data_IF_520906071266
#
_entry.id   IF_520906071266
#
_cell.length_a   1.000
_cell.length_b   1.000
_cell.length_c   1.000
_cell.angle_alpha   90.00
_cell.angle_beta   90.00
_cell.angle_gamma   90.00
#
_symmetry.space_group_name_H-M   'P 1'
#
loop_
_entity.id
_entity.type
_entity.pdbx_description
1 polymer ?
#
# COMPACT_ATOMS: atom_id res chain seq x y z
N UNK A 1 3.87 -8.26 -12.04
CA UNK A 1 3.52 -8.07 -10.94
C UNK A 1 2.01 -7.47 -10.80
N UNK A 2 2.35 -6.39 -11.88
CA UNK A 2 0.36 -5.93 -12.23
C UNK A 2 -0.51 -7.55 -12.64
N UNK A 3 -0.57 -8.37 -13.75
CA UNK A 3 -1.31 -9.18 -13.93
C UNK A 3 -1.55 -9.87 -12.91
N UNK A 4 -1.01 -10.57 -11.67
CA UNK A 4 -1.37 -11.17 -10.98
C UNK A 4 -2.00 -10.64 -9.88
N UNK A 5 -1.85 -9.54 -9.42
CA UNK A 5 -2.73 -8.53 -8.36
C UNK A 5 -4.10 -8.15 -9.11
N UNK A 6 -3.82 -7.64 -10.32
CA UNK A 6 -5.46 -7.27 -10.98
C UNK A 6 -5.77 -8.75 -11.59
N UNK A 7 -5.64 -9.82 -11.35
CA UNK A 7 -6.34 -11.40 -10.92
C UNK A 7 -6.66 -11.36 -9.61
N UNK A 8 -5.69 -11.50 -9.06
CA UNK A 8 -6.68 -11.48 -7.10
C UNK A 8 -7.31 -10.92 -7.10
N UNK A 9 -7.07 -9.53 -7.62
CA UNK A 9 -9.09 -8.38 -7.13
C UNK A 9 -9.73 -8.76 -7.58
N UNK A 10 -10.19 -9.32 -9.27
CA UNK A 10 -10.96 -10.22 -9.31
C UNK A 10 -11.91 -11.41 -8.33
N UNK A 11 -10.87 -11.81 -8.03
CA UNK A 11 -11.72 -13.03 -6.64
C UNK A 11 -11.47 -12.62 -5.20
N UNK A 12 -10.73 -11.67 -4.86
CA UNK A 12 -10.58 -10.84 -3.52
C UNK A 12 -11.03 -9.61 -2.98
N UNK A 13 -11.55 -9.68 -2.24
CA UNK A 13 -12.16 -7.78 -1.73
C UNK A 13 -10.87 -7.08 -1.65
N UNK A 14 -11.42 -5.83 -2.09
CA UNK A 14 -10.02 -5.06 -1.76
C UNK A 14 -9.27 -4.78 -0.13
N UNK A 15 -9.94 -5.27 0.69
CA UNK A 15 -9.83 -5.49 2.06
C UNK A 15 -8.83 -6.50 2.28
N UNK A 16 -9.36 -7.36 1.61
CA UNK A 16 -8.59 -8.62 1.99
C UNK A 16 -7.26 -8.83 1.24
N UNK A 17 -7.01 -8.26 0.10
CA UNK A 17 -6.04 -8.18 -0.73
C UNK A 17 -5.04 -6.92 0.21
N UNK A 18 -5.86 -5.73 0.60
CA UNK A 18 -4.52 -5.32 1.49
C UNK A 18 -4.10 -5.65 2.98
N UNK A 19 -4.86 -6.56 3.74
CA UNK A 19 -4.59 -7.05 5.12
C UNK A 19 -2.96 -8.22 4.54
N UNK A 20 -3.63 -9.18 3.08
CA UNK A 20 -2.50 -10.26 2.47
C UNK A 20 -1.02 -9.29 2.00
N UNK A 21 -1.06 -7.93 1.08
CA UNK A 21 -0.22 -7.29 1.00
C UNK A 21 0.72 -6.55 2.42
N UNK A 22 -0.35 -6.45 3.17
CA UNK A 22 0.62 -6.16 4.84
C UNK A 22 1.50 -7.41 5.42
N UNK A 23 0.95 -8.69 5.13
CA UNK A 23 1.69 -9.47 5.61
C UNK A 23 2.42 -10.50 4.96
N UNK A 24 2.36 -10.27 3.44
CA UNK A 24 3.77 -10.43 2.43
C UNK A 24 4.61 -8.80 3.11
N UNK A 25 4.68 -8.16 3.26
CA UNK A 25 5.49 -7.49 3.92
C UNK A 25 6.54 -8.05 5.31
N UNK A 26 5.58 -8.65 5.92
CA UNK A 26 6.31 -9.30 6.81
C UNK A 26 7.21 -10.69 6.47
N UNK A 27 6.67 -11.23 5.53
CA UNK A 27 7.28 -12.63 4.90
C UNK A 27 8.44 -12.21 4.24
N UNK A 28 8.84 -11.05 3.52
CA UNK A 28 9.87 -10.86 2.95
C UNK A 28 10.65 -10.06 3.97
N UNK A 29 10.55 -9.42 5.13
CA UNK A 29 11.60 -9.27 6.09
C UNK A 29 12.70 -10.46 6.64
N UNK A 30 11.41 -11.52 7.03
CA UNK A 30 12.06 -12.80 7.67
C UNK A 30 13.01 -13.30 6.27
N UNK A 31 12.40 -13.12 4.78
CA UNK A 31 13.17 -13.61 3.95
C UNK A 31 14.66 -12.95 3.76
N UNK A 32 14.74 -11.72 3.84
CA UNK A 32 15.12 -11.34 3.82
C UNK A 32 16.35 -11.48 4.47
N UNK A 33 16.37 -11.51 5.71
CA UNK A 33 17.12 -12.57 7.39
C UNK A 33 17.60 -13.51 6.50
N UNK A 34 17.26 -14.41 6.12
CA UNK A 34 17.52 -16.17 5.78
C UNK A 34 18.52 -15.89 4.48
N UNK A 35 18.29 -14.76 3.56
CA UNK A 35 19.33 -15.05 2.81
C UNK A 35 20.45 -13.58 2.52
N UNK A 36 20.13 -12.78 3.62
CA UNK A 36 20.96 -11.92 3.43
C UNK A 36 21.94 -11.76 5.05
N UNK A 37 21.13 -12.67 5.51
CA UNK A 37 21.94 -13.15 7.41
C UNK A 37 22.09 -11.34 7.92
N UNK A 38 21.01 -10.84 7.94
CA UNK A 38 20.56 -9.34 8.91
C UNK A 38 19.65 -10.10 10.23
N UNK A 39 19.55 -9.31 10.88
CA UNK A 39 19.54 -9.33 12.53
C UNK A 39 17.73 -8.52 12.11
N UNK A 40 16.63 -9.13 12.53
CA UNK A 40 15.10 -8.66 12.79
C UNK A 40 15.11 -8.01 14.42
N UNK A 41 15.32 -6.79 14.33
CA UNK A 41 15.42 -6.42 15.87
C UNK A 41 13.82 -6.51 16.10
N UNK A 42 13.59 -7.10 18.24
CA UNK A 42 12.25 -7.42 17.99
C UNK A 42 11.14 -5.98 18.10
N UNK A 43 12.44 -4.59 17.96
CA UNK A 43 11.41 -3.34 18.02
C UNK A 43 11.31 -3.42 16.14
N UNK A 44 11.93 -3.55 14.97
CA UNK A 44 10.99 -3.95 13.62
C UNK A 44 10.00 -4.82 13.76
N UNK A 45 10.02 -6.14 14.62
CA UNK A 45 8.69 -6.90 14.47
C UNK A 45 7.64 -6.60 15.28
N UNK A 46 7.94 -5.80 16.12
CA UNK A 46 6.54 -4.43 16.69
C UNK A 46 5.74 -3.64 16.08
N UNK A 47 6.79 -3.23 14.97
CA UNK A 47 6.24 -2.47 14.20
C UNK A 47 5.67 -3.30 12.94
N UNK A 48 6.03 -4.44 12.48
CA UNK A 48 5.18 -5.33 11.95
C UNK A 48 3.95 -5.79 11.99
N UNK A 49 3.76 -6.52 13.62
CA UNK A 49 2.58 -6.21 14.50
C UNK A 49 1.71 -5.14 14.63
N UNK A 50 1.85 -3.64 14.68
CA UNK A 50 0.89 -2.67 14.46
C UNK A 50 0.31 -2.70 13.04
N UNK A 51 1.05 -2.79 11.72
CA UNK A 51 1.17 -2.11 10.99
C UNK A 51 -0.21 -3.44 10.18
N UNK A 52 -0.29 -4.67 10.50
CA UNK A 52 -0.72 -5.73 10.53
C UNK A 52 -2.08 -5.81 11.45
N UNK A 53 -2.07 -5.37 12.43
CA UNK A 53 -3.49 -4.65 13.06
C UNK A 53 -4.47 -3.81 12.81
N UNK A 54 -2.99 -2.84 12.32
CA UNK A 54 -3.99 -1.56 10.94
C UNK A 54 -4.85 -1.32 10.23
N UNK A 55 -4.45 -2.99 9.44
CA UNK A 55 -5.56 -3.43 8.52
C UNK A 55 -6.77 -4.03 8.89
N UNK A 56 -6.20 -4.70 9.54
CA UNK A 56 -7.72 -5.94 10.17
C UNK A 56 -8.22 -4.66 10.59
N UNK A 57 -8.25 -4.10 11.47
CA UNK A 57 -9.04 -2.58 12.10
C UNK A 57 -9.97 -1.76 10.98
N UNK A 58 -8.96 -1.77 9.99
CA UNK A 58 -9.38 -1.27 9.08
C UNK A 58 -10.24 -1.99 8.32
N UNK A 59 -10.39 -2.92 7.31
CA UNK A 59 -11.19 -4.10 7.18
C UNK A 59 -12.41 -3.91 8.17
N UNK A 60 -11.97 -4.53 9.27
CA UNK A 60 -13.18 -4.37 9.88
C UNK A 60 -14.60 -3.06 10.31
N UNK A 61 -13.32 -2.04 9.91
CA UNK A 61 -14.49 -0.96 10.21
C UNK A 61 -15.75 -0.39 8.54
N UNK A 62 -14.38 -0.80 7.82
CA UNK A 62 -15.10 -0.74 6.33
C UNK A 62 -16.54 -2.09 6.12
N UNK A 63 -16.34 -3.44 6.70
CA UNK A 63 -17.19 -3.72 6.80
C UNK A 63 -18.44 -3.67 7.55
N UNK A 64 -18.19 -2.79 8.94
CA UNK A 64 -19.29 -2.69 9.65
C UNK A 64 -19.84 -1.31 8.98
N UNK A 65 -19.28 -0.51 8.42
CA UNK A 65 -20.14 0.82 7.97
C UNK A 65 -20.92 0.25 6.75
N UNK A 66 -20.50 -0.61 6.02
CA UNK A 66 -21.13 -1.70 4.75
C UNK A 66 -22.75 -2.01 5.33
N UNK A 67 -22.20 -2.70 6.63
CA UNK A 67 -23.54 -3.35 7.23
C UNK A 67 -24.49 -2.23 7.57
N UNK A 68 -24.27 -1.14 8.42
CA UNK A 68 -24.99 -0.24 9.05
C UNK A 68 -25.57 0.88 7.93
N UNK A 69 -25.92 0.44 6.64
CA UNK A 69 -26.61 1.15 5.49
C UNK A 69 -25.99 2.25 5.43
N UNK A 70 -25.14 3.03 5.72
CA UNK A 70 -23.62 3.89 5.45
C UNK A 70 -23.10 3.75 4.19
N UNK A 71 -24.15 3.58 2.58
CA UNK A 71 -23.76 3.45 1.33
C UNK A 71 -23.37 5.13 1.04
N UNK A 72 -21.62 5.31 0.68
CA UNK A 72 -21.41 4.75 -0.91
C UNK A 72 -20.49 3.57 -0.85
N UNK A 73 -20.67 2.40 -1.22
CA UNK A 73 -20.24 1.53 -1.92
C UNK A 73 -19.11 1.90 -2.95
N UNK A 74 -17.99 2.43 -2.34
CA UNK A 74 -17.20 2.52 -3.82
C UNK A 74 -17.05 1.44 -4.45
N UNK A 75 -16.98 -0.24 -4.12
CA UNK A 75 -16.59 -1.56 -4.42
C UNK A 75 -17.60 -2.31 -4.65
N UNK A 76 -18.23 -2.41 -4.32
CA UNK A 76 -19.72 -3.34 -4.82
C UNK A 76 -20.64 -3.01 -6.28
N UNK A 77 -20.98 -1.45 -6.07
CA UNK A 77 -21.47 -0.76 -7.24
C UNK A 77 -20.77 -0.56 -8.10
N UNK A 78 -19.79 -0.45 -7.80
CA UNK A 78 -18.16 -0.47 -9.31
C UNK A 78 -18.07 -1.59 -9.93
N UNK A 79 -18.45 -2.91 -9.43
CA UNK A 79 -18.39 -4.35 -9.98
C UNK A 79 -19.76 -4.00 -11.42
N UNK A 80 -20.37 -3.84 -10.80
CA UNK A 80 -21.70 -3.96 -11.48
C UNK A 80 -21.54 -3.28 -12.85
N UNK A 81 -21.48 -2.02 -11.99
CA UNK A 81 -21.05 -0.42 -13.18
C UNK A 81 -20.06 -0.45 -14.45
N UNK A 82 -19.09 -1.17 -14.13
CA UNK A 82 -17.86 -1.72 -14.52
C UNK A 82 -18.52 -2.80 -15.54
N UNK A 83 -19.19 -3.95 -15.44
CA UNK A 83 -19.32 -4.98 -15.88
C UNK A 83 -20.40 -4.68 -16.61
N UNK A 84 -21.82 -3.54 -16.66
CA UNK A 84 -22.38 -2.91 -17.40
C UNK A 84 -21.63 -1.88 -18.50
N UNK A 85 -20.49 -1.16 -17.85
CA UNK A 85 -19.82 -0.40 -18.63
C UNK A 85 -18.89 -1.18 -19.77
N UNK A 86 -18.14 -2.09 -19.47
CA UNK A 86 -17.19 -2.96 -20.26
C UNK A 86 -18.65 -3.97 -21.15
N UNK A 87 -19.22 -4.18 -20.72
CA UNK A 87 -20.42 -5.20 -21.59
C UNK A 87 -21.15 -3.64 -23.25
N UNK A 88 -21.32 -2.71 -22.53
CA UNK A 88 -21.93 -1.38 -23.42
C UNK A 88 -20.72 -1.57 -24.47
N UNK A 89 -19.31 -1.44 -24.13
CA UNK A 89 -18.07 -0.86 -24.47
C UNK A 89 -17.37 -2.26 -25.04
N UNK A 90 -17.76 -3.41 -25.24
CA UNK A 90 -17.32 -5.02 -25.98
C UNK A 90 -18.08 -4.91 -26.94
N UNK A 91 -19.60 -4.46 -27.11
CA UNK A 91 -20.40 -4.61 -28.37
C UNK A 91 -20.13 -3.64 -29.04
N UNK A 92 -19.29 -2.15 -28.72
CA UNK A 92 -19.19 -1.35 -29.52
C UNK A 92 -17.45 -0.94 -29.73
N UNK A 93 -16.80 -1.91 -29.90
CA UNK A 93 -15.09 -2.07 -29.97
C UNK A 93 -15.32 -1.28 -31.89
N UNK A 94 -15.56 -0.96 -32.29
CA UNK A 94 -15.62 -0.73 -33.81
C UNK A 94 -16.01 0.58 -33.96
N UNK A 95 -16.76 1.38 -33.11
CA UNK A 95 -17.41 2.73 -32.82
C UNK A 95 -17.30 3.13 -31.65
N UNK A 96 -16.17 3.04 -30.63
CA UNK A 96 -16.08 3.09 -29.33
C UNK A 96 -15.40 4.26 -28.80
N UNK A 97 -14.80 5.85 -29.39
CA UNK A 97 -14.09 6.47 -29.22
C UNK A 97 -15.16 7.34 -29.82
N UNK A 98 -15.90 8.11 -29.00
CA UNK A 98 -16.72 9.46 -29.26
C UNK A 98 -15.73 10.49 -29.58
N UNK A 99 -15.50 11.15 -30.47
CA UNK A 99 -14.35 11.55 -31.41
C UNK A 99 -14.09 12.76 -30.78
N UNK A 100 -15.03 13.56 -29.59
CA UNK A 100 -14.47 14.60 -28.80
C UNK A 100 -13.49 13.95 -27.49
N UNK A 101 -13.96 12.78 -26.74
CA UNK A 101 -13.06 12.19 -25.72
C UNK A 101 -12.54 11.65 -25.70
N UNK A 102 -11.83 10.90 -27.21
CA UNK A 102 -10.46 10.55 -27.13
C UNK A 102 -9.13 11.47 -27.02
N UNK A 103 -9.66 12.68 -27.17
CA UNK A 103 -8.18 13.29 -26.87
C UNK A 103 -7.93 13.36 -25.42
N UNK A 104 -9.07 13.45 -24.82
CA UNK A 104 -8.72 13.32 -23.28
C UNK A 104 -8.37 11.75 -22.54
N UNK A 105 -9.02 11.22 -23.10
CA UNK A 105 -8.20 10.04 -22.69
C UNK A 105 -6.59 9.45 -23.57
N UNK A 106 -6.53 9.66 -24.41
CA UNK A 106 -5.03 9.84 -24.94
C UNK A 106 -4.50 10.85 -24.16
N UNK A 107 -4.73 12.06 -23.22
CA UNK A 107 -3.69 13.02 -22.72
C UNK A 107 -3.70 12.43 -20.85
N UNK A 108 -4.64 11.65 -20.90
CA UNK A 108 -4.71 11.19 -19.56
C UNK A 108 -4.12 9.82 -19.06
N UNK A 109 -4.11 9.03 -20.50
CA UNK A 109 -3.22 7.78 -20.35
C UNK A 109 -1.24 8.60 -20.40
N UNK A 110 -1.63 9.31 -21.54
CA UNK A 110 0.41 9.99 -21.44
C UNK A 110 0.57 10.44 -20.05
N UNK A 111 -0.18 11.19 -19.38
CA UNK A 111 -0.21 11.12 -18.08
C UNK A 111 0.22 10.47 -16.78
N UNK A 112 -0.50 9.56 -16.77
CA UNK A 112 -0.63 8.80 -15.84
C UNK A 112 0.64 7.68 -16.05
N UNK A 113 1.14 7.34 -17.41
CA UNK A 113 2.19 6.69 -18.00
C UNK A 113 3.69 7.47 -17.40
N UNK A 114 3.25 8.93 -17.52
CA UNK A 114 4.20 9.93 -17.15
C UNK A 114 5.07 9.34 -15.63
N UNK A 115 3.32 9.72 -14.84
CA UNK A 115 3.68 9.47 -13.77
C UNK A 115 4.30 8.33 -13.08
N UNK A 116 4.01 7.37 -13.86
CA UNK A 116 4.53 5.75 -13.61
C UNK A 116 5.68 5.83 -13.80
N UNK A 117 6.58 6.38 -14.89
CA UNK A 117 8.05 6.43 -15.26
C UNK A 117 8.80 6.97 -13.93
N UNK A 118 8.43 7.92 -12.97
CA UNK A 118 8.70 8.35 -12.11
C UNK A 118 8.87 7.85 -11.06
N UNK A 119 7.39 7.28 -10.64
CA UNK A 119 7.08 6.81 -9.25
C UNK A 119 8.33 5.14 -10.22
N UNK A 120 8.55 4.69 -10.75
CA UNK A 120 9.26 3.66 -10.94
C UNK A 120 11.03 3.44 -10.85
N UNK A 121 11.42 5.14 -11.33
CA UNK A 121 12.74 5.11 -11.19
C UNK A 121 12.82 5.70 -9.48
N UNK A 122 12.28 6.02 -8.94
CA UNK A 122 12.38 6.51 -7.58
C UNK A 122 11.92 5.42 -6.72
N UNK A 123 11.05 4.49 -6.74
CA UNK A 123 10.77 2.65 -6.72
C UNK A 123 12.45 2.21 -6.45
N UNK A 124 12.88 2.09 -7.54
CA UNK A 124 14.26 1.63 -7.59
C UNK A 124 15.81 2.11 -6.96
N UNK A 125 15.54 3.51 -7.14
CA UNK A 125 16.31 4.14 -6.41
C UNK A 125 16.25 3.73 -4.76
N UNK A 126 15.40 4.04 -4.47
CA UNK A 126 14.65 3.62 -2.81
C UNK A 126 15.41 2.04 -2.24
N UNK A 127 15.10 1.64 -3.15
CA UNK A 127 15.40 0.37 -2.86
C UNK A 127 17.31 0.03 -3.07
N UNK A 128 17.61 0.93 -4.02
CA UNK A 128 19.25 0.64 -4.33
C UNK A 128 19.54 1.35 -2.68
N UNK A 129 18.87 2.18 -2.28
CA UNK A 129 19.94 2.79 -1.21
C UNK A 129 19.40 2.30 0.20
N UNK A 130 18.08 1.43 0.09
CA UNK A 130 17.90 1.14 1.31
C UNK A 130 17.67 -0.54 1.37
N UNK A 131 16.55 -1.37 2.27
CA UNK A 131 15.88 -2.53 1.60
C UNK A 131 14.63 -2.85 1.14
N UNK A 132 14.70 -3.77 0.55
CA UNK A 132 13.33 -4.51 -0.18
C UNK A 132 12.24 -3.82 0.97
N UNK A 133 12.47 -4.33 2.13
CA UNK A 133 11.60 -3.78 3.28
C UNK A 133 11.49 -2.93 3.68
N UNK A 134 12.00 -1.95 3.46
CA UNK A 134 11.79 -0.70 4.04
C UNK A 134 11.12 0.29 2.78
N UNK A 135 11.65 -0.23 1.64
CA UNK A 135 10.34 0.46 0.33
C UNK A 135 8.93 -0.14 0.64
N UNK A 136 8.67 -1.37 1.52
CA UNK A 136 7.28 -1.79 0.78
C UNK A 136 7.18 -1.20 1.97
N UNK A 137 7.54 -1.42 3.28
CA UNK A 137 7.65 -0.58 4.23
C UNK A 137 6.56 1.55 4.09
N UNK A 138 7.37 1.35 2.85
CA UNK A 138 6.77 2.82 2.62
C UNK A 138 6.01 3.23 1.84
N UNK A 139 5.65 2.16 0.78
CA UNK A 139 4.31 1.92 0.09
C UNK A 139 3.37 1.51 1.04
N UNK A 140 3.51 1.03 2.55
CA UNK A 140 2.32 1.06 3.21
C UNK A 140 2.18 2.01 3.71
N UNK A 141 2.87 2.82 3.96
CA UNK A 141 2.73 4.48 5.15
C UNK A 141 2.22 5.29 4.13
N UNK A 142 2.59 4.92 2.40
CA UNK A 142 1.67 5.99 2.12
C UNK A 142 0.06 6.30 1.76
N UNK A 143 -0.56 4.90 2.38
CA UNK A 143 -2.07 4.68 2.32
C UNK A 143 -2.50 5.33 3.50
N UNK A 144 -2.05 5.22 5.14
CA UNK A 144 -2.81 6.21 5.99
C UNK A 144 -2.94 8.25 5.72
N UNK A 145 -2.05 8.72 4.96
CA UNK A 145 -2.10 9.76 4.50
C UNK A 145 -3.13 10.16 3.70
N UNK A 146 -3.06 8.79 2.34
CA UNK A 146 -4.30 9.21 1.36
C UNK A 146 -5.74 9.12 1.77
N UNK A 147 -5.56 8.39 2.77
CA UNK A 147 -7.02 8.07 3.96
C UNK A 147 -7.15 9.43 4.23
N UNK A 148 -6.90 10.25 5.21
CA UNK A 148 -6.93 11.39 5.82
C UNK A 148 -7.22 12.06 4.37
N UNK A 149 -6.65 12.53 3.34
CA UNK A 149 -6.77 13.26 2.24
C UNK A 149 -8.13 12.74 1.50
N UNK A 150 -8.53 11.77 1.50
CA UNK A 150 -9.55 11.11 1.14
C UNK A 150 -10.78 11.79 2.29
N UNK A 151 -10.63 11.34 3.82
CA UNK A 151 -11.61 11.92 4.77
C UNK A 151 -12.20 13.60 4.39
N UNK A 152 -10.69 14.27 4.37
CA UNK A 152 -10.94 15.85 4.07
C UNK A 152 -11.81 16.44 2.98
N UNK A 153 -11.09 15.83 1.76
CA UNK A 153 -11.95 16.61 0.58
C UNK A 153 -12.90 15.71 0.27
N UNK A 154 -13.20 14.87 0.59
CA UNK A 154 -14.23 13.92 -0.45
C UNK A 154 -15.55 12.95 0.87
N UNK A 155 -15.22 14.21 2.02
CA UNK A 155 -16.39 13.83 2.86
C UNK A 155 -16.43 12.33 3.73
N UNK A 156 -15.49 10.97 3.88
CA UNK A 156 -15.73 9.82 3.49
C UNK A 156 -16.13 9.57 4.71
N UNK A 157 -16.81 8.70 4.60
CA UNK A 157 -17.44 8.37 6.33
C UNK A 157 -16.53 7.87 7.15
N UNK A 158 -16.40 8.66 8.72
CA UNK A 158 -15.57 8.25 9.37
C UNK A 158 -16.25 7.94 10.47
N UNK A 159 -15.64 6.44 10.46
CA UNK A 159 -15.95 5.47 11.51
C UNK A 159 -14.90 5.44 12.76
N UNK A 160 -15.02 5.25 14.10
CA UNK A 160 -13.79 5.32 14.94
C UNK A 160 -12.93 4.49 15.00
N UNK A 161 -13.56 3.12 14.26
CA UNK A 161 -12.67 1.90 13.51
C UNK A 161 -11.25 2.41 12.61
N UNK A 162 -11.99 3.34 11.38
CA UNK A 162 -11.14 3.87 10.40
C UNK A 162 -10.23 4.54 11.08
N UNK A 163 -10.34 5.69 12.32
CA UNK A 163 -9.48 6.97 13.11
C UNK A 163 -8.42 6.09 13.45
N UNK A 164 -9.05 4.49 14.23
CA UNK A 164 -7.57 4.19 14.88
C UNK A 164 -6.86 3.42 14.23
N UNK A 165 -7.34 2.77 13.19
CA UNK A 165 -6.89 2.00 12.01
C UNK A 165 -5.50 3.32 11.16
N UNK A 166 -5.70 4.16 11.19
CA UNK A 166 -5.06 5.14 10.49
C UNK A 166 -4.00 5.95 12.10
N UNK A 167 -4.34 6.00 13.18
CA UNK A 167 -3.36 6.00 14.01
C UNK A 167 -2.56 5.14 14.33
N UNK A 168 -3.01 3.74 14.57
CA UNK A 168 -1.77 2.56 14.35
C UNK A 168 -0.73 2.61 13.46
N UNK A 169 -1.24 2.50 11.99
CA UNK A 169 -0.99 2.73 11.35
C UNK A 169 0.36 3.51 11.19
N UNK A 170 0.38 5.07 11.53
CA UNK A 170 1.04 5.47 12.00
C UNK A 170 2.13 5.41 13.30
N UNK A 171 1.63 4.84 13.88
CA UNK A 171 2.49 4.54 14.92
C UNK A 171 3.43 3.85 14.79
N UNK A 172 2.73 2.70 13.86
CA UNK A 172 3.87 1.35 13.08
C UNK A 172 5.11 2.11 12.45
N UNK A 173 4.47 3.21 11.54
CA UNK A 173 5.73 4.07 10.99
C UNK A 173 6.69 4.50 12.17
N UNK A 174 6.19 4.93 13.06
CA UNK A 174 7.51 5.75 14.13
C UNK A 174 8.08 4.76 14.51
N UNK A 175 7.58 3.30 15.13
CA UNK A 175 8.67 2.30 15.41
C UNK A 175 9.56 1.94 14.90
N UNK A 176 8.60 1.70 13.17
CA UNK A 176 9.61 1.21 12.18
C UNK A 176 11.33 1.82 12.53
N UNK A 177 10.56 3.22 12.08
CA UNK A 177 11.72 4.45 12.04
C UNK A 177 12.66 4.99 13.42
N UNK A 178 12.61 4.59 14.22
CA UNK A 178 13.37 4.20 15.55
C UNK A 178 13.99 2.90 15.13
N UNK A 179 13.58 2.31 14.96
CA UNK A 179 13.97 0.58 15.03
C UNK A 179 15.27 0.84 14.06
N UNK A 180 15.00 1.38 12.63
CA UNK A 180 15.85 1.73 11.83
C UNK A 180 17.09 2.51 12.23
N UNK A 181 16.57 3.66 13.23
CA UNK A 181 17.78 4.31 13.32
C UNK A 181 19.22 3.82 14.66
N UNK A 182 18.26 3.02 15.58
CA UNK A 182 19.23 2.04 16.79
C UNK A 182 19.82 1.09 15.71
N UNK A 183 19.44 0.31 15.03
CA UNK A 183 19.94 -0.66 14.24
C UNK A 183 21.51 -0.03 13.64
N UNK A 184 21.28 0.83 12.71
CA UNK A 184 22.41 2.14 12.04
C UNK A 184 23.22 2.49 12.87
N UNK A 185 22.98 2.55 14.12
CA UNK A 185 23.91 3.13 15.00
C UNK A 185 25.00 1.98 15.79
N UNK A 186 23.85 0.67 16.10
CA UNK A 186 24.83 -0.39 16.17
C UNK A 186 25.89 -0.95 15.15
N UNK A 187 25.27 -1.07 13.84
CA UNK A 187 26.67 -1.74 13.11
C UNK A 187 27.55 -0.47 12.46
N UNK A 188 27.30 1.04 12.91
CA UNK A 188 28.39 2.37 12.97
C UNK A 188 29.27 1.82 14.34
N UNK A 189 28.53 1.34 15.52
CA UNK A 189 29.67 1.25 16.55
C UNK A 189 30.60 0.27 16.31
N UNK A 190 29.74 -0.86 15.51
CA UNK A 190 30.59 -2.38 15.12
C UNK A 190 31.86 -2.17 14.37
N UNK A 191 31.65 -1.49 13.02
CA UNK A 191 32.31 -0.66 12.46
C UNK A 191 33.70 0.09 12.43
N UNK A 192 33.03 1.49 13.79
CA UNK A 192 34.40 1.60 14.84
C UNK A 192 35.39 0.52 15.52
N UNK A 193 34.60 -0.42 16.29
CA UNK A 193 35.60 -1.31 17.16
C UNK A 193 36.28 -2.29 16.45
N UNK A 194 36.12 -2.78 15.31
CA UNK A 194 36.97 -3.26 14.06
C UNK A 194 38.25 -2.69 13.67
N UNK A 195 38.09 -1.30 13.30
CA UNK A 195 39.17 -0.81 12.91
C UNK A 195 39.88 -0.50 13.76
N UNK A 196 39.61 -0.40 15.11
CA UNK A 196 40.62 -0.22 16.62
C UNK A 196 41.05 -1.75 16.83
N UNK A 197 40.83 -2.96 16.65
CA UNK A 197 41.36 -4.11 16.76
C UNK A 197 42.46 -4.28 16.20
N UNK A 198 43.49 -4.68 17.33
CA UNK A 198 45.06 -5.04 16.84
C UNK A 198 45.28 -5.46 15.77
#
# INVERSE_FOLDING_TARGET
>A
MIYTSTKSLQFLSVLVYTILKNLTIVVIAYSEVLWFGGSVTPLLLLSFGFMVLSSIVAAWADILAALNGGVPLAETTIGLNVVCTASYSLTNLAMNFCKETRNSLIIDMLYSSLGAIFISYSSAWCIRKTTLTTYLFVVYLNKPPLAISRIIFFNALVTFGSILAILLGFFSGLIYGYSKMGQKEILGNNAWNEKDAP
#
